data_IF_417988460073
#
_entry.id   IF_417988460073
#
_cell.length_a   1.000
_cell.length_b   1.000
_cell.length_c   1.000
_cell.angle_alpha   90.00
_cell.angle_beta   90.00
_cell.angle_gamma   90.00
#
_symmetry.space_group_name_H-M   'P 1'
#
loop_
_entity.id
_entity.type
_entity.pdbx_description
1 polymer ?
#
# COMPACT_ATOMS: atom_id res chain seq x y z
N UNK A 1 -16.47 37.35 41.28
CA UNK A 1 -15.55 36.34 41.18
C UNK A 1 -15.37 35.73 39.47
N UNK A 2 -14.19 35.92 38.65
CA UNK A 2 -14.08 35.68 37.55
C UNK A 2 -13.35 34.31 37.83
N UNK A 3 -14.20 33.05 36.90
CA UNK A 3 -13.23 31.77 36.50
C UNK A 3 -14.00 32.16 34.76
N UNK A 4 -12.54 32.19 33.91
CA UNK A 4 -12.75 32.14 32.58
C UNK A 4 -12.32 30.88 32.49
N UNK A 5 -12.77 29.82 31.97
CA UNK A 5 -12.24 28.53 31.12
C UNK A 5 -12.53 28.47 29.81
N UNK A 6 -11.63 29.18 28.66
CA UNK A 6 -11.99 28.96 27.07
C UNK A 6 -11.15 27.90 27.40
N UNK A 7 -11.47 26.29 27.04
CA UNK A 7 -10.97 25.85 26.77
C UNK A 7 -10.37 25.63 25.29
N UNK A 8 -9.10 26.39 25.31
CA UNK A 8 -8.31 26.26 23.81
C UNK A 8 -8.15 24.87 23.68
N UNK A 9 -9.41 24.09 22.77
CA UNK A 9 -8.93 23.28 22.04
C UNK A 9 -7.53 23.53 21.05
N UNK A 10 -6.20 22.72 21.67
CA UNK A 10 -5.12 22.71 21.26
C UNK A 10 -5.20 22.55 18.94
N UNK A 11 -5.80 23.51 18.51
CA UNK A 11 -5.74 23.24 17.31
C UNK A 11 -4.04 23.95 16.97
N UNK A 12 -3.42 22.83 17.11
CA UNK A 12 -1.82 22.28 17.33
C UNK A 12 -2.05 22.49 15.47
N UNK A 13 -1.81 23.95 15.23
CA UNK A 13 -1.29 24.51 13.54
C UNK A 13 0.16 23.18 13.34
N UNK A 14 -0.33 22.22 13.61
CA UNK A 14 0.82 21.30 13.28
C UNK A 14 1.34 21.25 11.45
N UNK A 15 1.97 22.35 11.43
CA UNK A 15 2.15 22.39 10.57
C UNK A 15 1.19 21.51 9.09
N UNK A 16 0.46 22.14 8.22
CA UNK A 16 -0.58 21.70 7.82
C UNK A 16 0.09 22.03 6.22
N UNK A 17 1.10 20.57 5.74
CA UNK A 17 1.78 20.49 4.84
C UNK A 17 0.66 20.11 3.86
N UNK A 18 0.16 20.85 2.40
CA UNK A 18 -0.75 20.85 1.54
C UNK A 18 -0.41 19.38 1.85
N UNK A 19 -1.85 18.33 1.15
CA UNK A 19 -1.78 17.09 0.93
C UNK A 19 -0.75 17.34 -0.23
N UNK A 20 -1.16 18.18 -1.27
CA UNK A 20 -0.44 18.03 -2.85
C UNK A 20 0.98 18.23 -2.88
N UNK A 21 1.72 18.16 -1.67
CA UNK A 21 2.89 18.90 -1.71
C UNK A 21 3.75 17.35 -1.29
N UNK A 22 2.68 16.90 -0.17
CA UNK A 22 2.96 15.76 0.60
C UNK A 22 2.95 14.21 -0.68
N UNK A 23 1.99 14.09 -1.28
CA UNK A 23 2.18 13.68 -2.48
C UNK A 23 2.91 13.78 -3.69
N UNK A 24 3.35 14.86 -3.60
CA UNK A 24 4.38 15.19 -4.34
C UNK A 24 5.63 14.48 -4.10
N UNK A 25 5.89 14.34 -2.55
CA UNK A 25 7.08 14.03 -2.09
C UNK A 25 7.02 12.50 -2.13
N UNK A 26 5.64 12.00 -1.88
CA UNK A 26 5.58 10.76 -1.78
C UNK A 26 6.00 9.89 -3.42
N UNK A 27 5.53 10.31 -4.62
CA UNK A 27 5.82 10.23 -5.56
C UNK A 27 7.37 10.14 -6.08
N UNK A 28 8.49 10.51 -5.84
CA UNK A 28 9.38 10.18 -5.89
C UNK A 28 10.45 8.97 -4.74
N UNK A 29 9.55 8.20 -3.91
CA UNK A 29 9.71 7.46 -3.40
C UNK A 29 9.51 6.19 -3.56
N UNK A 30 10.25 4.90 -3.18
CA UNK A 30 9.77 3.82 -3.29
C UNK A 30 8.05 3.74 -2.52
N UNK A 31 7.47 2.75 -3.11
CA UNK A 31 6.31 2.20 -1.92
C UNK A 31 6.20 1.91 -0.46
N UNK A 32 7.52 1.08 -0.37
CA UNK A 32 7.93 0.88 1.04
C UNK A 32 8.13 1.97 1.99
N UNK A 33 8.84 2.84 1.40
CA UNK A 33 9.36 4.30 2.03
C UNK A 33 8.16 5.14 2.53
N UNK A 34 7.22 5.31 0.76
CA UNK A 34 6.14 5.79 1.60
C UNK A 34 5.30 5.48 2.02
N UNK A 35 4.95 4.03 2.11
CA UNK A 35 4.03 3.65 2.75
C UNK A 35 4.48 3.80 4.54
N UNK A 36 6.26 3.94 4.84
CA UNK A 36 6.90 4.38 6.25
C UNK A 36 6.39 5.80 6.51
N UNK A 37 6.59 6.74 5.39
CA UNK A 37 6.15 7.79 5.55
C UNK A 37 4.62 7.99 6.12
N UNK A 38 3.86 7.60 5.98
CA UNK A 38 2.62 7.20 6.23
C UNK A 38 2.86 7.61 8.07
N UNK A 39 3.38 6.97 8.74
CA UNK A 39 3.31 6.91 10.09
C UNK A 39 4.30 7.77 10.46
N UNK A 40 4.33 9.01 9.78
CA UNK A 40 5.18 10.62 10.48
C UNK A 40 3.56 11.30 11.03
N UNK A 41 2.88 11.22 10.20
CA UNK A 41 1.09 11.81 11.03
C UNK A 41 0.25 11.44 10.33
N UNK A 42 -1.02 11.59 10.81
CA UNK A 42 -2.13 11.66 10.06
C UNK A 42 -2.28 12.26 9.11
N UNK A 43 -1.59 13.31 8.51
CA UNK A 43 -1.50 14.12 6.77
C UNK A 43 -1.32 13.08 6.24
N UNK A 44 0.32 12.52 6.39
CA UNK A 44 1.08 11.91 5.39
C UNK A 44 0.33 10.59 5.44
N UNK A 45 -0.71 9.71 6.01
CA UNK A 45 -1.23 8.63 6.04
C UNK A 45 -2.44 9.06 5.03
N UNK A 46 -2.89 10.01 5.47
CA UNK A 46 -4.36 9.96 4.55
C UNK A 46 -3.33 10.78 3.05
N UNK A 47 -2.23 11.63 2.82
CA UNK A 47 -1.89 11.66 1.48
C UNK A 47 -1.40 10.27 0.95
N UNK A 48 -0.75 9.55 1.82
CA UNK A 48 -0.22 8.23 0.97
C UNK A 48 -1.63 6.95 0.48
N UNK A 49 -2.83 7.23 1.88
CA UNK A 49 -3.73 6.69 1.00
C UNK A 49 -5.10 6.63 0.07
N UNK A 50 -4.34 8.11 -0.78
CA UNK A 50 -4.82 8.78 -1.98
C UNK A 50 -3.86 8.96 -2.58
N UNK A 51 -2.87 7.81 -2.55
CA UNK A 51 -1.56 8.04 -3.84
C UNK A 51 -1.79 7.67 -5.48
N UNK A 52 -1.80 8.37 -6.33
CA UNK A 52 -2.06 8.00 -7.50
C UNK A 52 -1.44 7.20 -8.56
N UNK A 53 -0.28 6.69 -7.52
CA UNK A 53 0.74 5.52 -7.78
C UNK A 53 0.44 4.51 -7.08
N UNK A 54 -0.01 3.21 -7.61
CA UNK A 54 -0.04 2.29 -6.97
C UNK A 54 0.74 0.98 -7.59
N UNK A 55 1.80 0.72 -6.95
CA UNK A 55 2.72 -0.18 -7.61
C UNK A 55 2.68 -1.60 -6.42
N UNK A 56 2.03 -3.01 -7.31
CA UNK A 56 2.79 -4.09 -6.31
C UNK A 56 3.12 -4.87 -7.00
N UNK A 57 4.25 -5.35 -6.31
CA UNK A 57 5.30 -6.84 -6.78
C UNK A 57 4.89 -8.01 -6.07
N UNK A 58 4.27 -8.96 -6.55
CA UNK A 58 4.36 -10.53 -5.72
C UNK A 58 6.11 -10.81 -5.05
N UNK A 59 6.70 -10.68 -5.77
CA UNK A 59 8.09 -10.80 -5.43
C UNK A 59 8.19 -9.70 -4.55
N UNK A 60 7.87 -8.70 -3.78
CA UNK A 60 8.43 -7.98 -2.43
C UNK A 60 8.21 -8.31 -1.28
N UNK A 61 9.31 -7.53 -0.35
CA UNK A 61 9.58 -8.17 0.58
C UNK A 61 8.17 -8.59 2.00
N UNK A 62 6.71 -7.81 1.58
CA UNK A 62 5.24 -7.93 2.19
C UNK A 62 4.63 -9.20 1.68
N UNK A 63 4.76 -10.25 0.70
CA UNK A 63 4.59 -11.38 0.05
C UNK A 63 5.52 -12.21 0.39
N UNK A 64 6.62 -12.22 0.51
CA UNK A 64 7.48 -13.16 0.57
C UNK A 64 7.50 -13.89 1.87
N UNK A 65 6.89 -12.57 3.09
CA UNK A 65 6.90 -13.43 4.47
C UNK A 65 5.61 -14.34 4.29
N UNK A 66 4.82 -14.17 3.19
CA UNK A 66 3.44 -15.47 3.18
C UNK A 66 4.28 -16.72 2.22
N UNK A 67 4.99 -16.63 1.59
CA UNK A 67 5.69 -17.64 1.06
C UNK A 67 6.11 -18.73 1.82
N UNK A 68 6.65 -18.69 3.13
CA UNK A 68 7.92 -19.41 3.98
C UNK A 68 8.62 -19.89 3.17
N UNK A 69 9.44 -20.47 4.04
CA UNK A 69 10.63 -21.21 3.65
C UNK A 69 10.39 -21.92 2.19
N UNK A 70 10.69 -21.86 1.01
CA UNK A 70 10.40 -23.25 -0.37
C UNK A 70 11.16 -24.56 0.26
N UNK A 71 10.13 -25.67 0.58
CA UNK A 71 11.02 -26.57 0.99
C UNK A 71 10.92 -27.73 -0.87
N UNK A 72 10.26 -27.12 -1.31
CA UNK A 72 10.41 -28.01 -2.98
C UNK A 72 9.61 -26.86 -4.05
N UNK A 73 10.14 -26.90 -5.39
CA UNK A 73 9.67 -26.22 -6.42
C UNK A 73 8.14 -26.51 -6.84
N UNK A 74 7.83 -27.59 -6.16
CA UNK A 74 6.11 -28.38 -6.63
C UNK A 74 5.54 -27.99 -5.66
N UNK A 75 5.23 -27.34 -4.71
CA UNK A 75 4.39 -27.17 -3.45
C UNK A 75 3.26 -26.17 -4.62
N UNK A 76 2.53 -26.75 -4.88
CA UNK A 76 1.73 -25.88 -6.08
C UNK A 76 0.38 -25.31 -4.96
N UNK A 77 0.36 -25.76 -3.91
CA UNK A 77 -0.78 -25.18 -3.20
C UNK A 77 -0.20 -23.81 -2.62
N UNK A 78 1.00 -23.54 -2.01
CA UNK A 78 2.01 -22.34 -1.61
C UNK A 78 1.91 -21.06 -2.88
N UNK A 79 1.80 -21.61 -3.87
CA UNK A 79 2.26 -20.65 -4.89
C UNK A 79 0.34 -19.78 -5.07
N UNK A 80 -0.43 -21.09 -4.99
CA UNK A 80 -1.94 -20.20 -5.13
C UNK A 80 -2.49 -19.33 -3.72
N UNK A 81 -1.91 -20.01 -2.74
CA UNK A 81 -2.31 -19.50 -1.45
C UNK A 81 -2.09 -17.92 -1.46
N UNK A 82 -0.56 -17.65 -1.60
CA UNK A 82 0.51 -16.27 -2.20
C UNK A 82 -0.59 -15.50 -3.11
N UNK A 83 -0.89 -16.16 -4.75
CA UNK A 83 -1.58 -15.59 -5.35
C UNK A 83 -3.28 -15.06 -5.20
N UNK A 84 -3.67 -16.15 -4.31
CA UNK A 84 -4.79 -15.65 -3.84
C UNK A 84 -4.97 -14.19 -2.14
N UNK A 85 -3.58 -14.23 -1.84
CA UNK A 85 -3.61 -12.81 -0.75
C UNK A 85 -3.04 -11.72 -1.21
N UNK A 86 -2.34 -11.94 -2.89
CA UNK A 86 -2.43 -10.69 -3.68
C UNK A 86 -3.19 -10.18 -4.06
N UNK A 87 -4.23 -11.25 -4.74
CA UNK A 87 -5.76 -10.52 -5.42
C UNK A 87 -6.08 -10.29 -4.58
N UNK A 88 -6.51 -10.39 -2.89
CA UNK A 88 -7.55 -10.20 -2.07
C UNK A 88 -6.72 -8.66 -1.88
N UNK A 89 -5.39 -8.32 -1.50
CA UNK A 89 -4.90 -6.87 -1.38
C UNK A 89 -5.24 -6.23 -2.78
N UNK A 90 -5.11 -6.32 -3.68
CA UNK A 90 -5.14 -5.94 -5.21
C UNK A 90 -6.81 -5.23 -4.75
N UNK A 91 -7.87 -6.50 -4.85
CA UNK A 91 -9.23 -6.11 -4.53
C UNK A 91 -9.33 -5.17 -3.70
N UNK A 92 -8.88 -5.09 -2.17
CA UNK A 92 -9.31 -4.22 -1.18
C UNK A 92 -8.68 -2.65 -1.37
N UNK A 93 -7.22 -2.63 -1.94
CA UNK A 93 -6.52 -1.24 -2.27
C UNK A 93 -7.69 -0.67 -3.42
N UNK A 94 -8.21 -1.14 -4.58
CA UNK A 94 -9.43 -1.01 -6.06
C UNK A 94 -10.29 -0.17 -5.01
N UNK A 95 -10.79 -1.00 -4.41
CA UNK A 95 -12.20 -0.35 -3.38
C UNK A 95 -11.39 0.89 -2.92
N UNK A 96 -10.56 0.78 -2.25
CA UNK A 96 -10.64 1.90 -1.28
C UNK A 96 -10.11 3.03 -2.01
N UNK A 97 -9.45 3.31 -3.27
CA UNK A 97 -9.71 4.30 -4.70
C UNK A 97 -10.64 4.45 -4.79
N UNK A 98 -11.78 3.32 -5.47
CA UNK A 98 -13.11 3.87 -5.71
C UNK A 98 -13.80 4.78 -4.08
N UNK A 99 -13.59 4.30 -3.70
CA UNK A 99 -14.70 4.77 -2.29
C UNK A 99 -14.29 6.32 -1.97
N UNK A 100 -12.81 6.14 -2.18
CA UNK A 100 -12.30 7.51 -1.64
C UNK A 100 -12.59 8.55 -3.03
N UNK A 101 -12.73 8.16 -4.47
CA UNK A 101 -13.29 8.80 -5.87
C UNK A 101 -11.81 9.41 -6.29
N UNK A 102 -10.84 8.16 -5.93
CA UNK A 102 -9.21 9.11 -6.51
C UNK A 102 -9.01 8.43 -8.06
N UNK A 103 -8.72 8.96 -8.41
CA UNK A 103 -7.74 8.26 -9.83
C UNK A 103 -6.75 7.35 -9.58
N UNK A 104 -6.70 6.43 -10.06
CA UNK A 104 -5.17 6.24 -10.58
C UNK A 104 -4.45 6.24 -11.40
N UNK A 105 -3.63 7.13 -11.24
CA UNK A 105 -2.75 7.73 -12.35
C UNK A 105 -1.58 6.98 -13.31
N UNK A 106 -1.43 5.82 -11.75
CA UNK A 106 -0.28 4.67 -12.52
C UNK A 106 -0.52 3.09 -11.63
N UNK A 107 -1.05 2.28 -12.28
CA UNK A 107 -0.72 0.88 -11.60
C UNK A 107 0.24 -0.07 -12.26
N UNK A 108 1.18 -0.50 -11.63
CA UNK A 108 2.31 -1.44 -11.75
C UNK A 108 1.86 -2.64 -11.22
N UNK A 109 1.99 -3.61 -11.55
CA UNK A 109 1.10 -5.40 -11.33
C UNK A 109 2.83 -6.16 -11.67
N UNK A 110 3.74 -6.45 -10.90
CA UNK A 110 4.38 -7.51 -10.59
C UNK A 110 4.17 -8.71 -10.28
N UNK A 111 3.86 -9.23 -11.43
CA UNK A 111 3.52 -10.92 -11.13
C UNK A 111 4.32 -12.69 -11.53
N UNK A 112 5.29 -12.33 -10.87
CA UNK A 112 6.33 -14.22 -11.95
C UNK A 112 5.74 -15.08 -11.08
N UNK A 113 5.05 -15.13 -11.67
CA UNK A 113 3.87 -16.99 -11.50
C UNK A 113 5.26 -17.85 -12.09
N UNK A 114 6.06 -17.99 -11.02
CA UNK A 114 6.79 -19.65 -11.49
C UNK A 114 5.93 -20.61 -11.91
N UNK A 115 6.28 -20.72 -13.13
CA UNK A 115 5.97 -21.91 -13.82
C UNK A 115 5.10 -23.04 -13.33
N UNK A 116 3.49 -22.88 -13.71
CA UNK A 116 3.26 -24.78 -13.73
C UNK A 116 4.08 -25.68 -14.23
N UNK A 117 5.01 -26.45 -13.84
CA UNK A 117 5.23 -27.37 -14.66
C UNK A 117 4.11 -28.11 -16.46
N UNK A 118 2.77 -27.81 -16.29
CA UNK A 118 2.02 -27.93 -17.32
C UNK A 118 2.01 -27.35 -18.28
N UNK A 119 2.55 -26.32 -18.67
CA UNK A 119 2.81 -25.73 -19.89
C UNK A 119 3.58 -25.98 -20.75
N UNK A 120 4.48 -27.04 -20.74
CA UNK A 120 5.62 -27.54 -21.58
C UNK A 120 5.31 -28.75 -22.24
N UNK A 121 3.74 -29.53 -22.63
CA UNK A 121 3.65 -30.42 -23.61
C UNK A 121 2.45 -30.01 -24.24
N UNK A 122 3.34 -29.10 -25.98
CA UNK A 122 2.77 -29.91 -26.82
C UNK A 122 4.41 -30.17 -28.18
#
# INVERSE_FOLDING_TARGET
>A
MKQEGIDHEGNDDEWLFPQPIIQHILSYLSTNDAARMSLLSKTWCIAWSTHPILNLDLDDEAFSKVRGPRKNPEDTIVVDHVRAEFMNYLNKSLQRYHNQNVCIEQLNLSMNCFSSPDCQRD
#
